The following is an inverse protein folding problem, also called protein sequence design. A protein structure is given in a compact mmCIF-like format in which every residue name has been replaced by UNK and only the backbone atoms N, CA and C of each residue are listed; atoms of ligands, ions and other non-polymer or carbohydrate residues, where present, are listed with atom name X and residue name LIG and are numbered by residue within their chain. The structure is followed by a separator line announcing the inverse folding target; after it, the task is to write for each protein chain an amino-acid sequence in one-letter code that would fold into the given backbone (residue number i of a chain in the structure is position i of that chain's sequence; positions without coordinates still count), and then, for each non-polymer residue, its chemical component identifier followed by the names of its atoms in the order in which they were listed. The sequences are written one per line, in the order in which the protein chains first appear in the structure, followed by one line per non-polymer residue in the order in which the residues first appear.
data_IF_835668270925
#
_entry.id   IF_835668270925
#
_cell.length_a   1.000
_cell.length_b   1.000
_cell.length_c   1.000
_cell.angle_alpha   90.00
_cell.angle_beta   90.00
_cell.angle_gamma   90.00
#
_symmetry.space_group_name_H-M   'P 1'
#
loop_
_entity.id
_entity.type
_entity.pdbx_description
1 polymer ?
#
# COMPACT_ATOMS: atom_id res chain seq x y z
N UNK A 1 -39.54 33.48 25.90
CA UNK A 1 -40.35 34.26 25.43
C UNK A 1 -41.17 33.39 23.74
N UNK A 2 -42.21 34.01 23.92
CA UNK A 2 -42.57 33.30 22.76
C UNK A 2 -42.88 34.27 21.20
N UNK A 3 -42.38 33.42 20.29
CA UNK A 3 -42.59 34.34 18.86
C UNK A 3 -43.57 33.69 18.06
N UNK A 4 -44.41 33.52 17.18
CA UNK A 4 -45.08 33.91 16.04
C UNK A 4 -45.37 32.19 15.30
N UNK A 5 -46.27 31.81 15.30
CA UNK A 5 -46.64 31.03 14.19
C UNK A 5 -47.58 32.13 13.27
N UNK A 6 -47.10 32.40 12.26
CA UNK A 6 -47.64 32.54 10.69
C UNK A 6 -48.07 31.54 10.08
N UNK A 7 -49.26 31.02 9.84
CA UNK A 7 -49.92 31.94 8.96
C UNK A 7 -50.20 31.11 7.33
N UNK A 8 -50.71 29.69 7.61
CA UNK A 8 -51.15 28.86 5.93
C UNK A 8 -52.85 29.80 5.65
N UNK A 9 -52.75 30.21 4.45
CA UNK A 9 -53.62 30.64 3.49
C UNK A 9 -54.81 29.57 3.53
N UNK A 10 -56.01 29.45 4.22
CA UNK A 10 -56.83 28.57 3.34
C UNK A 10 -57.08 28.51 1.86
N UNK A 11 -56.97 26.86 1.91
CA UNK A 11 -57.48 26.14 0.41
C UNK A 11 -59.01 26.47 0.35
N UNK A 12 -59.45 27.18 -0.56
CA UNK A 12 -60.90 27.64 -1.13
C UNK A 12 -61.02 26.46 -2.00
N UNK A 13 -61.91 25.51 -1.18
CA UNK A 13 -62.88 25.17 -2.12
C UNK A 13 -64.00 25.84 -3.32
N UNK A 14 -63.50 25.56 -4.24
CA UNK A 14 -64.87 26.47 -5.35
C UNK A 14 -65.38 25.34 -5.65
N UNK A 15 -66.74 24.99 -4.94
CA UNK A 15 -67.38 24.21 -5.72
C UNK A 15 -68.35 25.48 -6.77
N UNK A 16 -68.53 25.46 -7.74
CA UNK A 16 -69.24 26.40 -8.21
C UNK A 16 -69.83 25.16 -10.11
N UNK A 17 -70.68 24.41 -9.29
CA UNK A 17 -71.30 23.65 -10.42
C UNK A 17 -72.96 24.13 -10.44
N UNK A 18 -73.20 25.48 -11.02
CA UNK A 18 -73.99 26.42 -11.07
C UNK A 18 -74.36 26.01 -12.79
N UNK A 19 -75.26 25.64 -13.21
CA UNK A 19 -75.43 25.54 -14.91
C UNK A 19 -76.57 27.24 -15.36
N UNK A 20 -75.69 28.21 -16.02
CA UNK A 20 -76.56 29.50 -16.57
C UNK A 20 -77.46 29.44 -16.69
N UNK A 21 -78.34 30.25 -15.86
CA UNK A 21 -79.72 30.39 -16.42
C UNK A 21 -80.20 30.66 -17.83
N UNK A 22 -81.18 29.51 -18.25
CA UNK A 22 -81.60 30.64 -19.35
C UNK A 22 -82.21 32.01 -19.49
N UNK A 23 -82.01 32.92 -20.20
CA UNK A 23 -82.14 33.94 -20.58
C UNK A 23 -83.24 33.83 -21.38
N UNK A 24 -85.07 33.61 -20.87
CA UNK A 24 -86.11 33.91 -21.78
C UNK A 24 -86.01 35.02 -22.64
N UNK A 25 -85.84 34.81 -23.49
CA UNK A 25 -86.11 35.71 -24.93
C UNK A 25 -87.96 36.35 -24.86
N UNK A 26 -87.99 37.90 -24.58
CA UNK A 26 -89.58 38.44 -24.49
C UNK A 26 -90.05 38.46 -26.59
N UNK A 27 -90.61 37.90 -26.22
CA UNK A 27 -91.42 37.93 -27.75
C UNK A 27 -92.26 39.23 -27.60
N UNK A 28 -91.53 40.63 -28.30
CA UNK A 28 -92.29 40.63 -28.59
C UNK A 28 -92.97 40.83 -30.14
N UNK A 29 -94.92 40.76 -29.57
CA UNK A 29 -95.77 41.32 -30.43
C UNK A 29 -95.88 42.64 -31.24
N UNK A 30 -95.41 42.63 -32.45
CA UNK A 30 -96.10 43.13 -33.62
C UNK A 30 -96.97 42.75 -33.82
N UNK A 31 -97.91 43.57 -34.04
CA UNK A 31 -99.45 43.75 -34.94
C UNK A 31 -99.70 44.21 -35.98
N UNK A 32 -100.67 43.79 -36.83
CA UNK A 32 -100.61 44.39 -38.57
C UNK A 32 -100.00 44.25 -39.19
N UNK A 33 -100.89 43.69 -40.43
CA UNK A 33 -101.06 44.38 -41.27
C UNK A 33 -101.11 43.32 -42.55
N UNK A 34 -102.38 43.87 -42.72
CA UNK A 34 -102.94 42.64 -44.00
C UNK A 34 -102.66 42.58 -44.95
N UNK A 35 -102.99 41.62 -45.98
CA UNK A 35 -102.84 41.29 -47.38
C UNK A 35 -102.15 40.61 -48.17
N UNK A 36 -101.68 39.11 -48.25
CA UNK A 36 -102.08 38.94 -49.35
C UNK A 36 -101.65 37.15 -49.58
N UNK A 37 -102.35 36.60 -50.03
CA UNK A 37 -102.61 34.96 -49.76
C UNK A 37 -101.19 35.02 -51.15
N UNK A 38 -100.19 34.53 -50.96
CA UNK A 38 -99.20 34.04 -51.55
C UNK A 38 -99.16 32.21 -51.43
N UNK A 39 -99.81 32.00 -52.65
CA UNK A 39 -100.03 30.10 -52.55
C UNK A 39 -98.34 30.30 -52.54
N UNK A 40 -98.32 29.38 -51.49
CA UNK A 40 -96.89 28.95 -51.43
C UNK A 40 -96.80 27.58 -52.00
N UNK A 41 -95.94 27.41 -52.86
CA UNK A 41 -96.08 26.13 -53.69
C UNK A 41 -95.35 25.08 -53.05
N UNK A 42 -96.36 24.31 -52.92
CA UNK A 42 -96.04 23.16 -51.90
C UNK A 42 -94.20 22.19 -52.26
N UNK A 43 -94.41 22.24 -53.45
CA UNK A 43 -92.43 21.98 -54.19
C UNK A 43 -91.61 23.02 -52.53
N UNK A 44 -91.77 24.13 -52.48
CA UNK A 44 -91.14 24.58 -51.75
C UNK A 44 -90.89 24.51 -50.32
N UNK A 45 -92.07 23.96 -49.54
CA UNK A 45 -91.88 24.01 -48.24
C UNK A 45 -91.34 22.69 -48.12
N UNK A 46 -91.74 21.77 -49.14
CA UNK A 46 -90.68 20.21 -49.09
C UNK A 46 -89.37 20.09 -49.28
N UNK A 47 -88.47 21.24 -50.58
CA UNK A 47 -87.13 21.37 -50.00
C UNK A 47 -86.71 22.02 -48.68
N UNK A 48 -87.34 22.85 -48.34
CA UNK A 48 -86.68 23.75 -47.41
C UNK A 48 -86.87 22.88 -46.10
N UNK A 49 -88.21 21.64 -45.89
CA UNK A 49 -88.18 20.73 -44.85
C UNK A 49 -87.15 19.89 -45.33
N UNK A 50 -86.65 18.93 -46.28
CA UNK A 50 -85.00 18.21 -46.50
C UNK A 50 -84.51 19.02 -46.43
N UNK A 51 -83.83 20.17 -46.21
CA UNK A 51 -82.69 21.28 -46.05
C UNK A 51 -82.59 21.22 -44.47
N UNK A 52 -83.83 21.47 -43.88
CA UNK A 52 -83.78 21.17 -42.24
C UNK A 52 -83.45 20.21 -41.72
N UNK A 53 -84.15 18.71 -42.26
CA UNK A 53 -83.75 17.80 -41.86
C UNK A 53 -82.18 17.67 -42.25
N UNK A 54 -81.62 18.11 -43.25
CA UNK A 54 -80.64 17.35 -43.58
C UNK A 54 -79.62 18.17 -42.47
N UNK A 55 -79.53 19.57 -42.18
CA UNK A 55 -78.94 20.54 -41.23
C UNK A 55 -79.08 20.02 -40.02
N UNK A 56 -80.15 19.11 -39.53
CA UNK A 56 -80.24 18.52 -38.86
C UNK A 56 -79.91 17.24 -38.12
N UNK A 57 -79.50 16.10 -39.51
CA UNK A 57 -78.72 15.40 -39.11
C UNK A 57 -77.19 15.83 -39.41
N UNK A 58 -76.90 16.30 -39.95
CA UNK A 58 -75.70 17.12 -40.07
C UNK A 58 -75.22 17.54 -38.32
N UNK A 59 -75.96 18.55 -37.84
CA UNK A 59 -75.60 18.83 -36.29
C UNK A 59 -75.82 17.71 -35.04
N UNK A 60 -76.51 16.94 -35.56
CA UNK A 60 -76.60 15.34 -35.08
C UNK A 60 -75.10 14.47 -35.13
N UNK A 61 -74.99 15.01 -36.20
CA UNK A 61 -73.52 13.92 -36.11
C UNK A 61 -72.55 14.94 -36.19
N UNK A 62 -72.01 16.30 -35.55
CA UNK A 62 -70.95 17.20 -35.44
C UNK A 62 -71.19 16.70 -34.30
N UNK A 63 -72.41 16.76 -33.39
CA UNK A 63 -72.56 16.72 -32.04
C UNK A 63 -72.03 15.07 -31.18
N UNK A 64 -72.37 14.43 -32.33
CA UNK A 64 -71.88 12.47 -31.64
C UNK A 64 -70.38 12.64 -32.27
N UNK A 65 -69.98 13.49 -33.11
CA UNK A 65 -68.21 13.28 -33.13
C UNK A 65 -67.45 14.30 -32.12
N UNK A 66 -68.01 15.17 -31.82
CA UNK A 66 -67.66 16.08 -30.55
C UNK A 66 -67.64 15.15 -29.12
N UNK A 67 -68.61 14.77 -29.26
CA UNK A 67 -68.45 13.72 -28.04
C UNK A 67 -67.57 12.69 -28.15
N UNK A 68 -67.76 11.71 -29.20
CA UNK A 68 -67.19 11.00 -29.30
C UNK A 68 -65.59 11.40 -28.92
N UNK A 69 -64.84 12.64 -29.88
CA UNK A 69 -63.76 13.04 -29.27
C UNK A 69 -63.22 13.38 -27.98
N UNK A 70 -64.35 13.88 -27.63
CA UNK A 70 -64.50 14.32 -25.51
C UNK A 70 -64.23 13.08 -25.32
N UNK A 71 -64.67 12.10 -25.24
CA UNK A 71 -64.41 10.98 -24.62
C UNK A 71 -63.18 10.11 -24.79
N UNK A 72 -62.70 10.07 -25.81
CA UNK A 72 -61.54 9.70 -26.20
C UNK A 72 -60.34 10.50 -26.00
N UNK A 73 -60.35 11.87 -25.86
CA UNK A 73 -59.82 12.65 -24.87
C UNK A 73 -59.78 12.33 -23.66
N UNK A 74 -60.61 12.34 -22.47
CA UNK A 74 -60.46 12.13 -21.70
C UNK A 74 -60.07 10.62 -21.45
N UNK A 75 -60.76 9.66 -21.68
CA UNK A 75 -59.64 8.03 -22.28
C UNK A 75 -58.24 8.56 -22.45
N UNK A 76 -57.82 8.91 -23.23
CA UNK A 76 -56.45 8.92 -23.38
C UNK A 76 -55.57 10.04 -22.24
N UNK A 77 -56.60 11.11 -21.83
CA UNK A 77 -55.96 11.49 -20.19
C UNK A 77 -55.83 10.23 -19.06
N UNK A 78 -56.48 9.75 -18.74
CA UNK A 78 -56.94 9.44 -17.85
C UNK A 78 -55.65 7.99 -18.12
N UNK A 79 -55.52 7.26 -19.63
CA UNK A 79 -54.51 6.70 -19.83
C UNK A 79 -52.94 7.35 -19.46
N UNK A 80 -52.71 8.47 -20.03
CA UNK A 80 -51.47 9.10 -20.06
C UNK A 80 -51.19 9.39 -18.13
N UNK A 81 -52.12 9.73 -17.18
CA UNK A 81 -52.57 10.01 -16.17
C UNK A 81 -51.74 8.89 -15.13
N UNK A 82 -52.75 7.70 -15.31
CA UNK A 82 -51.81 5.92 -14.58
C UNK A 82 -50.58 5.44 -15.65
N UNK A 83 -50.92 5.69 -17.12
CA UNK A 83 -49.14 5.23 -17.28
C UNK A 83 -47.99 6.22 -16.30
N UNK A 84 -48.15 7.30 -16.43
CA UNK A 84 -47.44 8.41 -15.30
C UNK A 84 -47.33 8.09 -14.04
N UNK A 85 -48.21 7.72 -13.47
CA UNK A 85 -48.25 7.52 -12.33
C UNK A 85 -47.30 5.97 -11.77
N UNK A 86 -47.20 4.85 -12.44
CA UNK A 86 -46.50 4.07 -12.90
C UNK A 86 -45.82 3.85 -13.06
N UNK A 87 -45.28 4.69 -13.98
CA UNK A 87 -43.60 5.18 -14.37
C UNK A 87 -43.12 5.90 -12.84
N UNK A 88 -43.89 6.67 -12.30
CA UNK A 88 -43.37 7.82 -11.19
C UNK A 88 -43.11 6.16 -10.19
N UNK A 89 -44.38 5.51 -10.23
CA UNK A 89 -44.23 4.79 -8.91
C UNK A 89 -43.08 3.75 -9.00
N UNK A 90 -42.55 3.20 -10.53
CA UNK A 90 -41.17 2.63 -10.50
C UNK A 90 -39.98 3.00 -10.11
N UNK A 91 -40.23 4.27 -10.73
CA UNK A 91 -39.32 5.16 -10.35
C UNK A 91 -38.72 5.43 -9.31
N UNK A 92 -39.76 5.84 -8.54
CA UNK A 92 -39.68 5.68 -6.93
C UNK A 92 -38.81 4.75 -5.95
N UNK A 93 -39.77 3.43 -6.26
CA UNK A 93 -39.34 2.01 -6.18
C UNK A 93 -37.33 1.54 -6.36
N UNK A 94 -37.28 2.03 -7.67
CA UNK A 94 -35.38 2.11 -8.23
C UNK A 94 -34.93 2.91 -7.34
N UNK A 95 -35.22 4.43 -6.79
CA UNK A 95 -34.69 4.88 -6.17
C UNK A 95 -34.22 4.78 -5.07
N UNK A 96 -35.64 4.25 -4.26
CA UNK A 96 -35.54 3.29 -2.84
C UNK A 96 -34.75 2.50 -2.52
N UNK A 97 -34.52 1.42 -3.86
CA UNK A 97 -33.54 0.32 -3.93
C UNK A 97 -32.23 0.51 -3.77
N UNK A 98 -31.73 1.81 -4.97
CA UNK A 98 -30.58 2.40 -4.75
C UNK A 98 -29.92 2.67 -3.85
N UNK A 99 -31.16 3.67 -2.93
CA UNK A 99 -30.44 4.64 -1.67
C UNK A 99 -30.84 3.42 -0.41
N UNK A 100 -31.45 2.11 -0.52
CA UNK A 100 -30.68 1.53 0.42
C UNK A 100 -29.07 0.41 -0.10
N UNK A 101 -29.09 0.24 -0.98
CA UNK A 101 -27.66 -0.24 -1.55
C UNK A 101 -27.05 0.52 -1.17
N UNK A 102 -27.15 2.11 -1.24
CA UNK A 102 -26.04 3.46 -1.03
C UNK A 102 -25.78 2.98 0.42
N UNK A 103 -26.60 3.20 1.20
CA UNK A 103 -26.13 3.08 2.78
C UNK A 103 -25.74 1.81 3.41
N UNK A 104 -26.35 0.70 2.53
CA UNK A 104 -25.54 -0.38 2.95
C UNK A 104 -24.28 -0.90 2.64
N UNK A 105 -23.46 0.28 2.02
CA UNK A 105 -21.89 0.29 1.52
C UNK A 105 -21.33 1.33 2.23
N UNK A 106 -21.92 2.00 3.10
CA UNK A 106 -21.39 2.85 4.16
C UNK A 106 -20.50 1.96 5.26
N UNK A 107 -19.24 2.35 4.89
CA UNK A 107 -18.22 1.79 6.19
C UNK A 107 -18.51 2.15 7.43
N UNK A 108 -18.93 1.07 8.12
CA UNK A 108 -18.88 1.41 9.35
C UNK A 108 -18.17 0.35 10.64
N UNK A 109 -17.10 -0.38 10.07
CA UNK A 109 -16.42 -0.62 10.71
C UNK A 109 -15.37 -0.97 9.77
N UNK A 110 -13.89 -1.04 10.96
CA UNK A 110 -12.78 -0.95 10.52
C UNK A 110 -12.00 -2.28 11.30
N UNK A 111 -11.42 -3.22 10.75
CA UNK A 111 -11.05 -4.44 11.93
C UNK A 111 -9.75 -4.40 11.60
N UNK A 112 -8.53 -4.35 12.29
CA UNK A 112 -7.29 -4.39 12.27
C UNK A 112 -6.96 -5.89 13.14
N UNK A 113 -5.68 -6.16 12.63
CA UNK A 113 -5.16 -7.70 13.13
C UNK A 113 -3.69 -7.77 12.89
N UNK A 114 -3.03 -8.25 13.92
CA UNK A 114 -1.12 -8.86 13.46
C UNK A 114 -0.57 -7.58 14.63
N UNK A 115 -2.03 -6.48 14.99
CA UNK A 115 -0.62 -5.57 16.05
C UNK A 115 -0.70 -6.23 17.69
N UNK A 116 0.42 -6.08 17.97
CA UNK A 116 0.59 -6.67 19.53
C UNK A 116 0.37 -5.05 20.06
N UNK A 117 1.84 -4.14 20.02
CA UNK A 117 2.00 -2.99 20.61
C UNK A 117 1.63 -1.37 20.43
N UNK A 118 0.79 -1.68 18.57
CA UNK A 118 0.42 -0.62 18.32
C UNK A 118 -1.09 -0.70 18.87
N UNK A 119 -2.07 0.52 19.19
CA UNK A 119 -3.43 0.33 18.87
C UNK A 119 -4.17 0.37 17.49
N UNK A 120 -5.22 -0.33 17.19
CA UNK A 120 -6.34 0.07 16.71
C UNK A 120 -6.43 1.14 15.68
N UNK A 121 -6.87 2.10 16.98
CA UNK A 121 -7.03 3.51 16.57
C UNK A 121 -5.90 4.45 16.40
N UNK A 122 -4.64 3.91 16.16
CA UNK A 122 -3.46 4.69 15.69
C UNK A 122 -3.54 4.12 13.93
N UNK A 123 -3.49 2.69 13.93
CA UNK A 123 -3.37 2.49 12.63
C UNK A 123 -4.35 2.79 11.96
N UNK A 124 -5.70 2.76 12.29
CA UNK A 124 -6.55 3.35 11.38
C UNK A 124 -6.39 5.28 10.87
N UNK A 125 -5.76 5.48 12.43
CA UNK A 125 -6.17 6.85 11.55
C UNK A 125 -4.76 7.27 10.68
N UNK A 126 -3.55 5.95 10.75
CA UNK A 126 -2.72 6.54 9.57
C UNK A 126 -3.14 6.08 8.23
N UNK A 127 -4.14 5.15 8.33
CA UNK A 127 -5.05 4.73 6.95
C UNK A 127 -5.50 5.62 6.46
N UNK A 128 -5.83 6.91 7.06
CA UNK A 128 -6.71 7.83 6.50
C UNK A 128 -8.30 7.12 6.04
N UNK A 129 -9.04 6.02 6.64
CA UNK A 129 -10.02 5.72 6.64
C UNK A 129 -11.03 6.36 7.34
N UNK A 130 -12.13 6.77 6.48
CA UNK A 130 -13.31 7.45 7.43
C UNK A 130 -14.09 6.38 7.49
N UNK A 131 -14.63 6.42 8.96
CA UNK A 131 -16.39 5.53 8.73
C UNK A 131 -17.61 6.55 8.58
N UNK A 132 -18.64 6.40 7.65
CA UNK A 132 -19.43 6.74 6.76
C UNK A 132 -19.22 7.17 5.91
N UNK A 133 -18.36 6.78 5.04
CA UNK A 133 -17.69 6.93 3.94
C UNK A 133 -18.19 5.30 2.92
N UNK A 134 -18.08 6.25 1.65
CA UNK A 134 -19.04 4.93 0.99
C UNK A 134 -17.68 3.63 0.98
N UNK A 135 -17.85 2.44 1.25
CA UNK A 135 -16.75 1.44 1.10
C UNK A 135 -15.94 1.97 -0.11
N UNK A 136 -16.56 1.48 -1.28
CA UNK A 136 -16.01 1.29 -2.72
C UNK A 136 -15.67 2.41 -3.08
N UNK A 137 -15.54 3.86 -3.01
CA UNK A 137 -14.89 5.05 -3.00
C UNK A 137 -13.29 5.04 -1.68
N UNK A 138 -13.20 4.11 -1.43
CA UNK A 138 -12.02 4.11 -0.47
C UNK A 138 -11.04 3.58 -1.06
N UNK A 139 -9.87 4.27 -1.37
CA UNK A 139 -8.45 3.94 -1.91
C UNK A 139 -7.82 3.18 -0.59
N UNK A 140 -7.76 1.90 -1.04
CA UNK A 140 -7.26 1.14 -0.08
C UNK A 140 -5.58 0.91 -0.39
N UNK A 141 -5.12 1.26 -1.32
CA UNK A 141 -3.53 1.38 -1.81
C UNK A 141 -3.16 3.05 -0.92
N UNK A 142 -4.21 4.33 -0.96
CA UNK A 142 -3.53 5.32 0.01
C UNK A 142 -3.36 4.96 1.71
N UNK A 143 -4.42 4.23 1.88
CA UNK A 143 -4.05 3.40 2.92
C UNK A 143 -3.28 2.44 3.61
N UNK A 144 -2.70 1.76 2.43
CA UNK A 144 -1.54 1.16 2.86
C UNK A 144 -0.52 1.77 3.04
N UNK A 145 -0.66 2.77 2.10
CA UNK A 145 0.82 3.66 2.01
C UNK A 145 1.20 4.38 3.07
N UNK A 146 -0.25 5.11 3.46
CA UNK A 146 -0.32 5.96 4.72
C UNK A 146 0.03 5.07 6.01
N UNK A 147 -0.26 3.24 6.41
CA UNK A 147 0.01 2.96 7.31
C UNK A 147 1.38 2.76 7.36
N UNK A 148 1.84 2.47 6.33
CA UNK A 148 3.38 2.29 5.52
C UNK A 148 4.69 3.69 5.80
N UNK A 149 3.94 4.98 5.89
CA UNK A 149 4.45 5.79 6.59
C UNK A 149 5.37 5.45 7.87
N UNK A 150 5.05 4.87 8.90
CA UNK A 150 5.40 4.38 10.02
C UNK A 150 6.34 3.48 9.92
N UNK A 151 7.50 3.26 9.69
CA UNK A 151 8.27 1.88 9.00
C UNK A 151 8.41 0.97 10.14
N UNK A 152 7.88 0.87 11.89
CA UNK A 152 7.65 -0.52 12.03
C UNK A 152 6.46 -1.11 11.96
N UNK A 153 5.19 -0.42 10.79
CA UNK A 153 4.43 -1.09 10.71
C UNK A 153 4.79 -1.77 8.60
N UNK A 154 4.92 -3.34 8.74
CA UNK A 154 3.95 -3.90 7.73
C UNK A 154 2.82 -4.31 7.10
N UNK A 155 2.11 -3.38 6.04
CA UNK A 155 1.20 -3.83 6.11
C UNK A 155 0.35 -5.05 4.90
N UNK A 156 0.47 -6.39 5.63
CA UNK A 156 0.47 -7.57 4.57
C UNK A 156 -0.93 -8.05 3.74
N UNK A 157 -2.30 -7.07 4.30
CA UNK A 157 -3.26 -7.19 2.97
C UNK A 157 -4.32 -5.72 3.82
N UNK A 158 -4.52 -5.49 2.78
CA UNK A 158 -6.09 -4.26 2.85
C UNK A 158 -7.13 -4.28 2.33
N UNK A 159 -8.27 -5.14 2.96
CA UNK A 159 -9.40 -5.93 1.94
C UNK A 159 -10.80 -5.70 2.42
N UNK A 160 -11.56 -5.64 1.11
CA UNK A 160 -12.83 -5.06 1.31
C UNK A 160 -13.54 -6.34 2.40
N UNK A 161 -14.50 -6.72 3.63
CA UNK A 161 -14.85 -7.15 4.10
C UNK A 161 -16.28 -6.85 3.68
N UNK A 162 -17.28 -7.14 2.65
CA UNK A 162 -18.76 -7.08 2.37
C UNK A 162 -19.77 -7.67 3.56
N UNK A 163 -20.75 -6.40 3.36
CA UNK A 163 -21.17 -5.12 3.00
C UNK A 163 -20.41 -3.62 3.26
N UNK A 164 -20.09 -3.88 4.46
CA UNK A 164 -19.59 -2.76 5.05
C UNK A 164 -18.29 -2.10 6.09
N UNK A 165 -17.59 -3.43 5.95
CA UNK A 165 -16.19 -3.60 6.69
C UNK A 165 -14.69 -3.35 5.75
N UNK A 166 -13.79 -2.95 6.29
CA UNK A 166 -12.89 -3.08 5.90
C UNK A 166 -11.46 -3.83 6.98
N UNK A 167 -10.54 -4.21 6.51
CA UNK A 167 -9.85 -5.11 7.06
C UNK A 167 -8.13 -4.72 6.57
N UNK A 168 -7.34 -4.54 8.05
CA UNK A 168 -6.27 -4.30 7.66
C UNK A 168 -5.68 -5.29 8.50
N UNK A 169 -4.66 -5.65 7.99
CA UNK A 169 -3.67 -7.17 8.21
C UNK A 169 -2.48 -5.82 8.67
N UNK A 170 -1.88 -6.11 9.50
CA UNK A 170 -0.36 -5.76 9.96
C UNK A 170 0.59 -6.90 10.53
N UNK A 171 1.86 -6.57 10.23
CA UNK A 171 3.00 -7.29 10.59
C UNK A 171 3.75 -5.98 11.27
N UNK A 172 3.91 -6.16 13.18
CA UNK A 172 5.06 -5.13 13.81
C UNK A 172 6.60 -5.40 13.33
N UNK A 173 7.15 -5.12 12.97
CA UNK A 173 8.91 -5.30 12.63
C UNK A 173 9.24 -5.47 13.74
N UNK A 174 9.82 -5.84 14.27
CA UNK A 174 11.14 -6.31 15.70
C UNK A 174 12.58 -5.37 15.04
N UNK A 175 13.03 -4.52 15.63
CA UNK A 175 14.51 -4.18 15.95
C UNK A 175 15.39 -5.38 16.31
N UNK A 176 16.03 -5.75 15.55
CA UNK A 176 17.38 -6.86 15.33
C UNK A 176 18.42 -6.41 15.65
N UNK A 177 19.22 -5.50 14.73
CA UNK A 177 20.12 -4.95 14.44
C UNK A 177 20.45 -3.65 14.23
N UNK A 178 21.67 -2.92 15.45
CA UNK A 178 22.15 -1.47 15.05
C UNK A 178 23.23 -1.50 14.66
N UNK A 179 23.33 -0.67 12.78
CA UNK A 179 24.63 -0.41 12.29
C UNK A 179 25.19 0.38 13.67
N UNK A 180 26.40 0.40 13.50
CA UNK A 180 27.47 1.56 13.78
C UNK A 180 28.15 2.49 13.34
N UNK A 181 27.19 3.54 12.90
CA UNK A 181 28.31 4.91 12.07
C UNK A 181 29.29 5.48 13.45
N UNK A 182 29.78 6.55 12.61
CA UNK A 182 30.26 7.42 13.33
C UNK A 182 29.72 8.65 14.43
N UNK A 183 28.51 9.37 12.97
CA UNK A 183 27.48 10.40 13.73
C UNK A 183 26.13 9.50 14.14
N UNK A 184 26.14 8.73 13.68
CA UNK A 184 24.26 8.15 13.88
C UNK A 184 24.61 6.37 13.42
N UNK A 185 23.98 5.70 14.28
CA UNK A 185 23.58 4.88 14.35
C UNK A 185 22.34 4.21 13.53
N UNK A 186 22.17 3.25 12.55
CA UNK A 186 20.93 2.96 12.12
C UNK A 186 20.53 1.02 12.68
N UNK A 187 19.03 1.25 12.66
CA UNK A 187 18.28 0.53 13.41
C UNK A 187 17.42 -0.37 12.32
N UNK A 188 17.62 -1.90 12.05
CA UNK A 188 17.07 -2.64 11.21
C UNK A 188 16.24 -3.36 11.56
N UNK A 189 15.17 -4.13 10.94
CA UNK A 189 14.86 -5.91 11.26
C UNK A 189 15.97 -6.51 10.83
N UNK A 190 14.73 -7.70 10.77
CA UNK A 190 15.79 -9.36 10.13
C UNK A 190 16.00 -9.43 8.28
N UNK A 191 14.88 -8.55 7.64
CA UNK A 191 15.01 -8.35 6.23
C UNK A 191 16.09 -7.53 6.23
N UNK A 192 16.44 -6.54 7.16
CA UNK A 192 17.21 -5.29 6.64
C UNK A 192 16.23 -3.96 6.12
N UNK A 193 14.92 -3.98 6.56
CA UNK A 193 14.55 -3.10 6.82
C UNK A 193 14.65 -1.58 7.42
N UNK A 194 15.24 -0.50 7.38
CA UNK A 194 15.41 0.74 8.28
C UNK A 194 13.95 1.30 9.08
N UNK A 195 14.41 0.69 10.33
CA UNK A 195 13.14 1.51 10.82
C UNK A 195 13.66 2.88 12.26
N UNK A 196 14.64 3.05 12.15
CA UNK A 196 15.19 4.38 12.73
C UNK A 196 16.46 4.29 12.54
N UNK A 197 16.92 5.88 12.18
CA UNK A 197 18.66 6.13 12.41
C UNK A 197 18.46 7.82 13.37
N UNK A 198 19.54 7.63 14.46
CA UNK A 198 19.53 8.89 15.10
C UNK A 198 20.85 8.27 16.26
N UNK A 199 21.57 9.15 16.35
CA UNK A 199 22.76 9.28 17.42
C UNK A 199 22.62 9.02 18.76
N UNK A 200 22.95 8.22 19.57
CA UNK A 200 22.59 8.08 21.01
C UNK A 200 21.37 7.15 21.17
N UNK A 201 21.02 6.22 19.95
CA UNK A 201 20.33 4.74 20.66
C UNK A 201 21.00 3.54 21.66
N UNK A 202 19.92 3.85 21.78
CA UNK A 202 20.54 2.51 23.13
C UNK A 202 20.87 1.23 21.98
N UNK A 203 21.47 0.45 22.03
CA UNK A 203 21.52 -0.40 21.16
C UNK A 203 22.12 -1.87 22.14
N UNK A 204 21.89 -1.46 23.35
CA UNK A 204 22.81 -2.62 24.11
C UNK A 204 21.89 -4.35 23.97
N UNK A 205 20.40 -4.19 23.85
CA UNK A 205 20.04 -5.87 23.79
C UNK A 205 19.54 -6.01 22.09
N UNK A 206 20.29 -5.50 21.27
CA UNK A 206 20.46 -5.46 19.61
C UNK A 206 21.67 -5.74 19.11
N UNK A 207 21.33 -6.98 17.88
CA UNK A 207 23.61 -7.23 17.49
C UNK A 207 23.51 -5.91 16.90
N UNK A 208 25.31 -5.46 17.60
CA UNK A 208 25.53 -4.19 16.73
C UNK A 208 26.43 -4.95 15.53
N UNK A 209 26.42 -3.90 14.84
CA UNK A 209 26.91 -4.29 13.49
C UNK A 209 27.68 -3.20 12.97
N UNK A 210 29.15 -3.58 12.52
CA UNK A 210 30.26 -2.85 12.39
C UNK A 210 30.70 -2.74 11.11
N UNK A 211 31.44 -1.83 10.26
CA UNK A 211 32.38 -2.62 8.75
C UNK A 211 30.61 -2.40 7.88
N UNK A 212 29.82 -1.90 7.87
CA UNK A 212 28.67 -1.87 6.59
C UNK A 212 29.11 -0.37 5.92
N UNK A 213 28.91 0.05 4.92
CA UNK A 213 28.57 0.96 4.24
C UNK A 213 27.44 1.77 4.56
N UNK A 214 27.53 2.70 5.04
CA UNK A 214 25.72 3.52 5.42
C UNK A 214 25.72 4.53 4.43
N UNK A 215 26.43 4.91 3.63
CA UNK A 215 25.81 5.33 2.08
C UNK A 215 24.50 5.35 1.69
N UNK A 216 23.60 6.13 1.84
CA UNK A 216 22.39 6.37 0.68
C UNK A 216 20.92 5.37 1.81
N UNK A 217 21.17 4.91 3.30
CA UNK A 217 20.50 4.58 3.88
C UNK A 217 19.38 5.78 4.30
N UNK A 218 17.96 5.28 4.28
CA UNK A 218 17.10 6.02 4.59
C UNK A 218 15.87 5.30 5.70
N UNK A 219 15.22 6.00 6.02
CA UNK A 219 14.21 5.30 6.81
C UNK A 219 13.19 4.89 5.99
N UNK A 220 12.39 3.88 6.53
CA UNK A 220 11.36 3.15 5.71
C UNK A 220 11.99 2.97 4.45
N UNK A 221 12.94 2.39 4.04
CA UNK A 221 13.54 1.73 3.33
C UNK A 221 14.39 0.53 3.40
N UNK A 222 14.77 -0.58 2.69
CA UNK A 222 15.03 -1.63 2.75
C UNK A 222 16.76 -1.21 2.13
N UNK A 223 18.07 -2.10 3.17
CA UNK A 223 18.85 -1.93 2.89
C UNK A 223 19.23 -2.95 1.67
N UNK A 224 20.45 -2.71 0.84
CA UNK A 224 20.89 -3.69 -0.34
C UNK A 224 20.08 -3.25 -1.72
N UNK A 225 19.28 -1.97 -2.02
CA UNK A 225 19.50 -1.34 -3.13
C UNK A 225 20.62 -1.11 -4.02
N UNK A 226 22.11 -0.79 -3.36
CA UNK A 226 23.43 -1.17 -3.63
C UNK A 226 23.93 -2.55 -3.52
N UNK A 227 24.71 -2.92 -4.49
CA UNK A 227 25.47 -3.66 -4.65
C UNK A 227 25.95 -4.22 -3.77
N UNK A 228 26.40 -3.45 -2.29
CA UNK A 228 27.32 -3.48 -1.89
C UNK A 228 27.13 -5.11 -0.84
N UNK A 229 28.05 -6.11 -1.27
CA UNK A 229 28.60 -7.21 -0.52
C UNK A 229 28.37 -7.29 1.06
N UNK A 230 28.55 -6.16 1.65
CA UNK A 230 28.90 -6.37 3.04
C UNK A 230 27.27 -6.01 3.04
N UNK A 231 25.86 -5.59 2.79
CA UNK A 231 24.72 -5.15 3.04
C UNK A 231 24.24 -6.52 3.16
N UNK A 232 24.39 -7.49 1.85
CA UNK A 232 23.94 -8.70 1.57
C UNK A 232 24.52 -9.80 2.44
N UNK A 233 25.77 -9.48 2.85
CA UNK A 233 26.07 -10.72 3.82
C UNK A 233 25.96 -10.03 5.18
N UNK A 234 25.56 -8.88 5.70
CA UNK A 234 24.72 -8.36 6.80
C UNK A 234 23.39 -9.11 7.19
N UNK A 235 22.42 -9.20 5.85
CA UNK A 235 21.21 -9.72 6.13
C UNK A 235 20.89 -11.62 5.99
N UNK A 236 22.03 -11.80 5.28
CA UNK A 236 22.22 -13.33 5.09
C UNK A 236 22.54 -14.16 6.29
N UNK A 237 24.05 -13.20 7.50
CA UNK A 237 24.10 -13.07 8.40
C UNK A 237 23.01 -13.20 10.17
N UNK A 238 22.66 -12.22 9.72
CA UNK A 238 20.77 -12.14 10.66
C UNK A 238 20.16 -12.86 10.44
N UNK A 239 19.77 -13.85 9.47
CA UNK A 239 18.77 -14.48 9.01
C UNK A 239 19.31 -16.01 9.61
N UNK A 240 20.37 -16.71 9.23
CA UNK A 240 21.28 -17.63 9.78
C UNK A 240 21.33 -17.44 11.31
N UNK A 241 21.56 -16.23 12.09
CA UNK A 241 21.68 -16.53 13.17
C UNK A 241 20.08 -16.52 14.09
N UNK A 242 19.47 -15.89 13.49
CA UNK A 242 17.70 -16.38 14.05
C UNK A 242 17.47 -17.71 13.74
N UNK A 243 17.17 -18.52 12.31
CA UNK A 243 16.92 -19.44 11.90
C UNK A 243 18.08 -20.39 12.92
N UNK A 244 19.22 -20.38 13.50
CA UNK A 244 19.53 -20.95 14.50
C UNK A 244 19.70 -20.72 16.02
N UNK A 245 18.79 -20.10 16.03
CA UNK A 245 18.53 -19.59 17.71
C UNK A 245 19.43 -18.69 18.06
N UNK A 246 20.59 -18.30 17.56
CA UNK A 246 21.73 -17.57 18.16
C UNK A 246 21.63 -16.15 18.17
N UNK A 247 21.04 -15.25 17.90
CA UNK A 247 20.64 -13.94 17.71
C UNK A 247 20.96 -13.05 18.95
N UNK A 248 19.97 -14.18 20.43
CA UNK A 248 20.03 -13.80 21.64
C UNK A 248 21.37 -13.81 22.38
N UNK A 249 22.17 -14.82 21.73
CA UNK A 249 23.60 -15.43 22.24
C UNK A 249 24.93 -14.01 22.21
N UNK A 250 24.52 -13.36 20.33
CA UNK A 250 25.78 -12.40 19.82
C UNK A 250 25.47 -11.13 20.06
N UNK A 251 26.22 -10.77 20.81
CA UNK A 251 26.17 -9.38 20.74
C UNK A 251 26.44 -8.06 19.87
N UNK A 252 27.81 -9.04 18.74
CA UNK A 252 28.22 -7.88 18.05
C UNK A 252 28.66 -9.02 16.74
N UNK A 253 28.53 -8.26 15.30
CA UNK A 253 29.16 -8.58 14.31
C UNK A 253 30.28 -7.82 13.52
N UNK A 254 30.98 -7.96 13.11
CA UNK A 254 32.24 -7.26 12.72
C UNK A 254 32.24 -7.55 10.83
N UNK A 255 31.39 -6.93 9.96
CA UNK A 255 31.98 -6.85 8.23
C UNK A 255 32.98 -6.25 7.94
N UNK A 256 33.85 -5.50 9.03
CA UNK A 256 35.14 -4.57 8.24
C UNK A 256 35.74 -5.42 7.32
N UNK A 257 35.54 -6.54 7.35
CA UNK A 257 36.51 -7.42 6.49
C UNK A 257 35.65 -8.44 5.78
N UNK A 258 34.53 -8.42 4.97
CA UNK A 258 33.71 -9.07 4.82
C UNK A 258 33.89 -10.59 4.10
N UNK A 259 35.17 -10.63 3.86
CA UNK A 259 36.14 -12.12 3.43
C UNK A 259 36.29 -13.46 5.11
N UNK A 260 35.86 -12.23 6.18
CA UNK A 260 36.85 -12.75 7.32
C UNK A 260 35.90 -12.25 8.36
N UNK A 261 34.66 -12.74 8.37
CA UNK A 261 33.70 -12.23 9.47
C UNK A 261 34.25 -12.72 10.78
N UNK A 262 33.73 -11.79 11.83
CA UNK A 262 34.00 -12.04 13.14
C UNK A 262 32.84 -11.75 13.92
N UNK A 263 32.40 -12.31 15.09
CA UNK A 263 31.27 -12.24 16.13
C UNK A 263 31.67 -12.14 17.08
N UNK A 264 31.04 -11.93 18.31
CA UNK A 264 31.37 -11.39 19.64
C UNK A 264 29.96 -12.03 20.27
N UNK A 265 30.54 -13.11 20.98
CA UNK A 265 29.26 -13.62 22.14
C UNK A 265 28.92 -12.62 23.31
N UNK A 266 27.52 -12.60 23.72
CA UNK A 266 27.74 -11.62 25.28
C UNK A 266 28.17 -11.75 25.95
N UNK A 267 28.86 -12.97 26.56
CA UNK A 267 29.82 -12.98 27.49
C UNK A 267 31.47 -12.77 27.15
N UNK A 268 31.57 -12.32 25.74
CA UNK A 268 32.59 -11.85 25.36
C UNK A 268 33.93 -12.66 24.73
N UNK A 269 33.21 -13.89 24.29
CA UNK A 269 33.99 -14.93 23.63
C UNK A 269 34.26 -14.39 22.77
N UNK A 270 34.97 -14.51 21.18
CA UNK A 270 35.18 -13.91 20.13
C UNK A 270 34.76 -15.47 19.29
N UNK A 271 34.46 -14.93 17.97
CA UNK A 271 33.67 -16.46 17.27
C UNK A 271 34.40 -15.98 15.44
N UNK A 272 35.35 -16.41 15.14
CA UNK A 272 35.77 -16.05 13.73
C UNK A 272 34.84 -17.32 13.20
N UNK A 273 34.35 -16.62 12.22
CA UNK A 273 33.62 -16.74 11.11
C UNK A 273 34.14 -17.64 9.93
N UNK A 274 34.93 -16.72 9.16
CA UNK A 274 35.82 -16.52 8.18
C UNK A 274 34.86 -16.09 7.09
N UNK A 275 35.04 -16.67 5.73
CA UNK A 275 34.29 -16.24 4.89
C UNK A 275 32.75 -16.88 5.07
N UNK A 276 31.49 -15.90 4.28
CA UNK A 276 29.96 -16.37 4.33
C UNK A 276 29.66 -17.35 3.34
N UNK A 277 30.76 -18.79 3.39
CA UNK A 277 30.20 -19.77 2.66
C UNK A 277 29.88 -20.94 3.68
N UNK A 278 29.21 -21.95 3.20
CA UNK A 278 28.85 -22.97 4.11
C UNK A 278 28.11 -22.62 5.33
N UNK A 279 27.72 -21.69 5.76
CA UNK A 279 26.99 -20.68 7.15
C UNK A 279 25.99 -21.99 7.50
N UNK A 280 25.22 -22.64 6.64
CA UNK A 280 24.40 -23.57 7.34
C UNK A 280 25.23 -24.67 8.32
N UNK A 281 26.35 -25.23 8.26
CA UNK A 281 27.19 -26.01 9.08
C UNK A 281 28.08 -25.36 9.96
N UNK A 282 28.00 -23.89 9.60
CA UNK A 282 29.20 -22.98 10.49
C UNK A 282 28.05 -22.72 11.80
N UNK A 283 26.67 -22.40 11.23
CA UNK A 283 25.81 -21.93 12.48
C UNK A 283 25.22 -22.70 13.37
N UNK A 284 25.11 -24.20 12.25
CA UNK A 284 24.59 -25.46 13.34
C UNK A 284 25.70 -25.44 14.11
N UNK A 285 26.65 -26.18 14.42
CA UNK A 285 28.19 -26.15 14.84
C UNK A 285 28.39 -25.16 15.74
N UNK A 286 27.97 -24.37 15.79
CA UNK A 286 27.87 -22.83 16.59
C UNK A 286 26.73 -23.43 17.82
N UNK A 287 25.94 -23.54 17.07
CA UNK A 287 24.29 -23.61 18.43
C UNK A 287 24.50 -25.15 18.92
N UNK A 288 25.13 -25.79 18.50
CA UNK A 288 25.40 -27.05 19.66
C UNK A 288 26.97 -26.64 20.24
N UNK A 289 27.75 -25.69 19.93
CA UNK A 289 28.75 -25.49 20.87
C UNK A 289 28.65 -24.64 21.90
N UNK A 290 28.51 -23.66 21.42
CA UNK A 290 27.96 -22.32 22.28
C UNK A 290 27.85 -22.44 23.48
N UNK A 291 26.71 -23.15 23.53
CA UNK A 291 25.54 -23.31 25.22
C UNK A 291 27.39 -23.97 26.08
N UNK A 292 27.90 -24.28 25.69
CA UNK A 292 28.54 -25.33 26.32
C UNK A 292 29.95 -23.95 27.27
N UNK A 293 30.45 -23.31 25.88
CA UNK A 293 31.33 -22.04 26.62
C UNK A 293 30.39 -21.13 27.09
N UNK A 294 29.36 -20.61 27.01
CA UNK A 294 28.50 -19.81 27.79
C UNK A 294 28.18 -20.57 28.93
N UNK A 295 28.18 -21.37 29.26
CA UNK A 295 27.68 -22.45 30.31
C UNK A 295 29.14 -22.74 31.70
N UNK A 296 30.07 -23.31 30.82
CA UNK A 296 31.52 -22.87 31.30
C UNK A 296 31.73 -21.53 31.60
N UNK A 297 31.47 -20.44 31.46
CA UNK A 297 31.74 -19.05 31.71
C UNK A 297 33.07 -18.85 31.43
N UNK A 298 33.60 -19.30 30.06
CA UNK A 298 34.60 -19.49 29.37
C UNK A 298 33.85 -17.28 28.05
N UNK A 299 34.51 -16.74 28.84
CA UNK A 299 34.87 -15.23 27.66
C UNK A 299 35.59 -14.91 27.25
N UNK A 300 36.97 -15.68 27.11
CA UNK A 300 38.24 -15.27 26.38
C UNK A 300 38.80 -16.25 25.54
N UNK A 301 39.40 -15.91 24.68
CA UNK A 301 39.96 -16.61 23.56
C UNK A 301 38.90 -16.63 21.91
N UNK A 302 39.48 -17.67 20.87
CA UNK A 302 38.95 -17.22 19.81
C UNK A 302 38.62 -18.94 19.73
N UNK A 303 37.15 -18.85 18.98
CA UNK A 303 36.07 -19.90 18.43
C UNK A 303 36.56 -20.48 17.12
N UNK A 304 37.01 -20.88 16.47
CA UNK A 304 36.96 -20.93 14.77
C UNK A 304 35.80 -21.97 14.04
N UNK A 305 35.21 -21.70 13.35
CA UNK A 305 33.96 -22.50 12.70
C UNK A 305 34.73 -22.36 11.61
N UNK A 306 34.76 -23.90 11.36
CA UNK A 306 35.74 -24.47 9.78
C UNK A 306 34.05 -25.00 8.53
N UNK A 307 34.57 -24.72 7.23
CA UNK A 307 33.08 -25.17 6.49
C UNK A 307 32.98 -26.30 6.80
N UNK A 308 33.47 -27.56 7.40
CA UNK A 308 33.29 -29.01 7.54
C UNK A 308 32.32 -29.19 8.77
N UNK A 309 31.42 -28.36 9.36
CA UNK A 309 30.92 -28.31 10.63
C UNK A 309 32.21 -28.65 11.90
N UNK A 310 33.25 -28.20 12.00
CA UNK A 310 34.02 -28.20 13.15
C UNK A 310 34.34 -27.01 13.75
N UNK A 311 34.43 -27.38 15.39
CA UNK A 311 34.52 -26.06 15.85
C UNK A 311 36.24 -26.25 16.79
N UNK A 312 37.08 -25.19 16.40
CA UNK A 312 38.23 -25.12 16.84
C UNK A 312 38.32 -24.23 18.23
N UNK A 313 38.51 -24.15 19.26
CA UNK A 313 38.82 -23.18 20.81
C UNK A 313 40.25 -23.16 20.79
N UNK A 314 40.62 -21.84 21.03
CA UNK A 314 42.04 -21.31 20.90
C UNK A 314 41.83 -20.52 22.07
N UNK A 315 42.06 -20.76 23.48
CA UNK A 315 42.58 -20.09 24.49
C UNK A 315 43.11 -18.85 24.63
N UNK A 316 42.67 -18.13 25.10
CA UNK A 316 43.46 -16.53 25.58
C UNK A 316 44.85 -16.51 25.57
N UNK A 317 46.20 -16.07 24.44
CA UNK A 317 47.51 -16.69 24.74
C UNK A 317 47.86 -17.50 24.72
N UNK A 318 47.22 -18.71 23.88
CA UNK A 318 47.74 -19.30 22.91
C UNK A 318 48.35 -18.76 21.48
N UNK A 319 49.52 -18.36 20.93
CA UNK A 319 49.86 -17.67 19.97
C UNK A 319 48.78 -18.32 18.82
N UNK A 320 48.87 -17.09 18.01
CA UNK A 320 47.74 -17.28 16.41
C UNK A 320 47.79 -18.70 16.08
N UNK A 321 47.21 -19.74 16.07
CA UNK A 321 47.53 -20.82 15.22
C UNK A 321 46.99 -20.08 14.12
N UNK A 322 47.74 -20.61 12.85
CA UNK A 322 47.25 -20.44 11.60
C UNK A 322 45.46 -20.91 11.63
N UNK A 323 45.24 -19.42 10.90
CA UNK A 323 43.56 -20.80 10.55
C UNK A 323 43.79 -21.84 9.57
N UNK A 324 43.52 -22.81 10.05
CA UNK A 324 43.87 -24.37 9.32
C UNK A 324 43.09 -24.18 7.47
N UNK A 325 44.21 -24.30 7.03
CA UNK A 325 43.79 -23.55 5.56
C UNK A 325 43.22 -24.75 5.04
N UNK A 326 42.24 -24.58 4.85
CA UNK A 326 41.11 -26.11 4.02
C UNK A 326 41.99 -26.81 2.73
N UNK A 327 42.64 -26.61 2.23
CA UNK A 327 43.39 -27.49 1.27
C UNK A 327 44.55 -28.06 1.45
N UNK A 328 44.73 -28.61 3.09
CA UNK A 328 46.49 -29.25 3.18
C UNK A 328 45.61 -30.70 4.23
N UNK A 329 44.20 -31.33 3.82
CA UNK A 329 44.17 -32.58 5.42
C UNK A 329 45.10 -33.94 3.86
N UNK A 330 45.90 -33.96 3.71
CA UNK A 330 46.54 -35.19 3.33
C UNK A 330 45.94 -36.19 4.93
N UNK A 331 45.25 -37.61 4.55
CA UNK A 331 45.10 -37.91 6.29
C UNK A 331 46.34 -39.26 5.92
N UNK A 332 47.70 -39.19 5.52
CA UNK A 332 48.29 -40.37 5.56
C UNK A 332 49.56 -39.88 5.92
N UNK A 333 50.15 -40.62 6.71
CA UNK A 333 51.77 -40.92 7.23
C UNK A 333 51.78 -40.23 8.69
N UNK A 334 51.47 -40.54 9.94
CA UNK A 334 52.24 -40.09 10.84
C UNK A 334 52.85 -41.51 11.33
N UNK A 335 53.91 -42.41 10.36
CA UNK A 335 54.97 -42.94 10.86
C UNK A 335 56.10 -42.72 11.51
N UNK A 336 56.22 -42.93 12.86
CA UNK A 336 57.47 -42.69 13.33
C UNK A 336 59.04 -43.31 13.28
N UNK A 337 58.93 -44.12 11.83
CA UNK A 337 59.99 -44.73 11.90
C UNK A 337 60.55 -45.23 10.52
N UNK A 338 61.00 -44.32 9.65
CA UNK A 338 61.32 -44.02 8.91
C UNK A 338 62.93 -43.09 8.77
N UNK A 339 63.94 -43.40 9.17
CA UNK A 339 65.26 -43.24 9.07
C UNK A 339 66.06 -42.91 7.35
N UNK A 340 66.32 -41.42 7.44
CA UNK A 340 66.64 -41.14 6.33
C UNK A 340 68.41 -41.22 6.48
N UNK A 341 68.61 -42.11 5.36
CA UNK A 341 70.05 -42.34 5.15
C UNK A 341 70.86 -41.39 4.19
N UNK A 342 70.13 -40.05 4.28
CA UNK A 342 71.53 -39.49 3.54
C UNK A 342 71.61 -37.85 4.48
N UNK A 343 72.39 -38.21 5.79
CA UNK A 343 73.18 -36.88 5.98
C UNK A 343 74.27 -36.64 5.51
N UNK A 344 74.93 -36.35 4.10
CA UNK A 344 76.21 -35.68 3.83
C UNK A 344 76.86 -34.39 4.32
N UNK A 345 77.47 -34.60 4.82
CA UNK A 345 78.74 -33.64 5.65
C UNK A 345 78.79 -32.20 4.51
N UNK A 346 78.98 -31.10 5.75
CA UNK A 346 78.91 -30.06 5.46
C UNK A 346 80.45 -29.39 5.48
N UNK A 347 81.08 -29.28 4.25
CA UNK A 347 82.23 -29.01 4.38
C UNK A 347 82.40 -28.27 2.84
N UNK A 348 82.27 -27.09 2.26
CA UNK A 348 83.18 -26.67 1.18
C UNK A 348 82.53 -24.82 1.16
N UNK A 349 83.81 -24.00 1.49
CA UNK A 349 83.70 -22.56 1.04
C UNK A 349 83.49 -22.22 -0.42
N UNK A 350 82.67 -21.46 -0.77
CA UNK A 350 82.72 -20.73 -1.68
C UNK A 350 81.21 -19.04 -1.91
N UNK A 351 82.86 -18.51 -1.95
CA UNK A 351 82.07 -16.91 -1.94
C UNK A 351 81.54 -16.47 -3.49
N UNK A 352 80.28 -15.77 -3.27
CA UNK A 352 79.91 -15.25 -4.46
C UNK A 352 79.19 -13.52 -4.44
N UNK A 353 80.16 -12.74 -4.81
CA UNK A 353 79.81 -11.69 -4.37
C UNK A 353 78.38 -10.68 -5.48
N UNK A 354 78.03 -9.61 -4.99
CA UNK A 354 77.04 -9.05 -4.88
C UNK A 354 76.82 -8.48 -6.22
N UNK A 355 75.85 -8.78 -7.14
CA UNK A 355 75.54 -8.40 -8.48
C UNK A 355 74.58 -6.80 -8.31
N UNK A 356 75.79 -5.95 -8.84
CA UNK A 356 74.75 -4.43 -8.71
C UNK A 356 73.41 -4.64 -9.57
N UNK A 357 72.36 -3.99 -9.74
CA UNK A 357 71.46 -3.75 -10.61
C UNK A 357 71.60 -2.82 -11.74
N UNK A 358 71.21 -2.84 -12.91
CA UNK A 358 71.53 -2.37 -13.91
C UNK A 358 70.36 -1.02 -14.67
N UNK A 359 70.84 0.08 -14.30
CA UNK A 359 70.25 0.97 -14.59
C UNK A 359 69.96 1.73 -16.04
N UNK A 360 68.21 0.71 -16.12
CA UNK A 360 67.81 1.18 -17.41
C UNK A 360 66.68 1.10 -17.53
N UNK A 361 65.42 1.74 -17.08
CA UNK A 361 64.21 1.90 -17.71
C UNK A 361 63.42 2.85 -16.92
N UNK A 362 63.79 4.20 -17.49
CA UNK A 362 63.18 5.72 -17.82
C UNK A 362 61.66 5.40 -17.98
N UNK A 363 60.57 5.77 -16.99
CA UNK A 363 59.20 5.72 -16.86
C UNK A 363 58.68 6.90 -16.52
N UNK A 364 58.20 7.51 -17.90
CA UNK A 364 57.77 8.47 -17.94
C UNK A 364 56.59 9.16 -17.31
N UNK A 365 56.15 9.81 -16.80
CA UNK A 365 54.79 10.30 -16.07
C UNK A 365 53.76 10.88 -17.69
N UNK A 366 52.61 10.69 -17.18
CA UNK A 366 51.79 11.32 -17.84
C UNK A 366 51.11 12.56 -17.98
N UNK A 367 50.90 13.45 -18.34
CA UNK A 367 50.77 15.44 -18.30
C UNK A 367 49.73 15.18 -17.47
N UNK A 368 49.93 16.23 -16.33
CA UNK A 368 48.64 16.77 -16.10
C UNK A 368 47.78 18.10 -16.86
N UNK A 369 46.35 17.34 -17.18
CA UNK A 369 45.52 18.81 -17.48
C UNK A 369 44.51 19.24 -16.21
N UNK A 370 45.47 20.42 -15.91
CA UNK A 370 44.16 21.17 -15.03
C UNK A 370 43.82 22.63 -15.85
N UNK A 371 42.45 22.52 -15.90
CA UNK A 371 41.56 23.37 -16.34
C UNK A 371 40.69 24.45 -15.43
N UNK A 372 40.99 25.33 -14.51
CA UNK A 372 40.09 25.32 -13.94
C UNK A 372 39.35 26.61 -14.71
N UNK A 373 37.84 26.17 -14.41
CA UNK A 373 36.28 27.09 -14.69
C UNK A 373 36.03 28.19 -13.76
N UNK A 374 36.20 29.49 -14.57
CA UNK A 374 35.83 30.38 -13.29
C UNK A 374 34.66 30.63 -12.99
N UNK A 375 33.93 30.98 -12.38
CA UNK A 375 32.78 31.31 -12.04
C UNK A 375 32.53 32.98 -12.57
N UNK A 376 31.11 33.08 -13.41
CA UNK A 376 30.64 34.23 -14.05
C UNK A 376 29.62 34.13 -13.69
N UNK A 377 28.79 35.22 -13.05
CA UNK A 377 28.27 36.19 -13.43
C UNK A 377 26.94 36.53 -13.02
N UNK A 378 26.34 37.27 -12.41
CA UNK A 378 25.51 37.82 -12.00
C UNK A 378 24.20 38.33 -13.33
N UNK A 379 23.03 38.36 -13.41
CA UNK A 379 22.52 38.81 -14.10
C UNK A 379 20.87 39.03 -13.08
N UNK A 380 20.68 39.89 -12.80
CA UNK A 380 19.67 41.05 -12.34
C UNK A 380 18.40 40.70 -13.67
N UNK A 381 16.99 40.17 -13.08
CA UNK A 381 16.14 40.55 -13.79
C UNK A 381 14.60 41.04 -13.00
N UNK A 382 14.76 42.17 -12.58
CA UNK A 382 12.92 42.34 -12.21
C UNK A 382 12.39 42.31 -13.18
N UNK A 383 11.10 41.65 -12.73
CA UNK A 383 9.98 41.80 -13.77
C UNK A 383 8.69 40.82 -12.46
#
# INVERSE_FOLDING_TARGET
GPGSREGEPPIRLFDDDTPPARRGSRTRMFRTGSGTAARINMNETETLRSIDEAKRRQREKEAQRQHEAYVQRQKRQRRRKRVAANIAFVSFIVIAVLAALYFTFLLKDIVVSGNETYSDEYIIGLSGLQYGRHMLLCDLDAARAGIEEDPYLQVDAVDYIFPARVRIQVTERKEVAGILGLDYNVIIDHNGYVLSMGGGTDLTDLLQVTGVSMTGFQVGQRLGQSDDFSTATLITMINKLEEYMLLDDIASLDLTTPLAIVMYAKNGLKIHVGQPTDLDEKMLSLHENLPQFLSAGISTGTLYLSARGGTVYSPAGAGALASPDPENTDPGTNDPNIADPNLGDPTTTGGLTPQTPDPGLTVTPPPATATPLQPGGSDEFQG
#
